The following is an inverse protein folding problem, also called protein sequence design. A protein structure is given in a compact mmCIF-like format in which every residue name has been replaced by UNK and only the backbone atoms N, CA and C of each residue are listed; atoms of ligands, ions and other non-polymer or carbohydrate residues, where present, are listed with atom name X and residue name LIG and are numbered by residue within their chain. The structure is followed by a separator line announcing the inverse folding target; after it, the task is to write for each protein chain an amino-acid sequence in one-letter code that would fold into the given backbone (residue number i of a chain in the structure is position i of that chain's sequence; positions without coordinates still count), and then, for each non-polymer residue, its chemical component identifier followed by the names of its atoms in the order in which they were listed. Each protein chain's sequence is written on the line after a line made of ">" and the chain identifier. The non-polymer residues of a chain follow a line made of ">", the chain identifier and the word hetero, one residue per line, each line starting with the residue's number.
data_IF_233147917623
#
_entry.id   IF_233147917623
#
_cell.length_a   1.000
_cell.length_b   1.000
_cell.length_c   1.000
_cell.angle_alpha   90.00
_cell.angle_beta   90.00
_cell.angle_gamma   90.00
#
_symmetry.space_group_name_H-M   'P 1'
#
loop_
_entity.id
_entity.type
_entity.pdbx_description
1 polymer ?
#
# COMPACT_ATOMS: atom_id res chain seq x y z
N UNK A 1 -11.34 37.41 59.84
CA UNK A 1 -9.96 37.33 58.96
C UNK A 1 -9.44 36.40 58.43
N UNK A 2 -10.03 36.13 57.19
CA UNK A 2 -8.64 35.78 55.91
C UNK A 2 -9.01 35.82 55.35
N UNK A 3 -8.05 36.51 54.43
CA UNK A 3 -7.70 36.55 52.89
C UNK A 3 -7.23 35.34 52.17
N UNK A 4 -7.73 34.54 51.14
CA UNK A 4 -6.95 33.66 50.99
C UNK A 4 -6.80 33.65 49.52
N UNK A 5 -5.40 34.21 49.26
CA UNK A 5 -5.03 35.17 47.86
C UNK A 5 -4.70 33.60 46.62
N UNK A 6 -5.25 34.56 45.40
CA UNK A 6 -4.55 34.76 44.14
C UNK A 6 -5.08 33.31 43.31
N UNK A 7 -4.80 33.67 42.09
CA UNK A 7 -5.14 32.51 40.92
C UNK A 7 -3.60 32.03 40.27
N UNK A 8 -3.99 30.84 39.83
CA UNK A 8 -2.74 29.86 39.05
C UNK A 8 -3.85 29.43 38.25
N UNK A 9 -4.62 29.56 37.27
CA UNK A 9 -3.65 29.73 35.84
C UNK A 9 -2.56 28.86 36.46
N UNK A 10 -2.90 27.72 35.90
CA UNK A 10 -2.04 26.34 34.90
C UNK A 10 -3.06 25.83 33.54
N UNK A 11 -2.77 26.93 32.80
CA UNK A 11 -3.33 26.41 31.56
C UNK A 11 -2.57 25.35 30.96
N UNK A 12 -2.88 23.99 31.16
CA UNK A 12 -2.44 22.92 30.42
C UNK A 12 -3.83 22.63 29.00
N UNK A 13 -2.55 23.72 28.50
CA UNK A 13 -2.95 23.37 27.15
C UNK A 13 -2.08 22.98 26.61
N UNK A 14 -1.90 21.30 26.72
CA UNK A 14 -1.30 20.51 26.05
C UNK A 14 -1.40 20.70 24.68
N UNK A 15 -0.99 21.35 23.66
CA UNK A 15 -0.82 21.59 22.46
C UNK A 15 -0.59 20.37 21.93
N UNK A 16 -1.26 18.94 21.70
CA UNK A 16 -1.49 18.08 20.95
C UNK A 16 -1.25 18.58 19.75
N UNK A 17 0.04 18.62 19.25
CA UNK A 17 0.07 18.16 17.77
C UNK A 17 0.24 17.15 17.41
N UNK A 18 -1.28 15.86 17.86
CA UNK A 18 -1.58 15.23 16.69
C UNK A 18 -1.55 15.58 15.75
N UNK A 19 -0.63 15.26 15.02
CA UNK A 19 -0.39 15.18 13.24
C UNK A 19 -1.69 14.46 12.66
N UNK A 20 -2.44 14.89 12.08
CA UNK A 20 -3.38 13.70 11.47
C UNK A 20 -2.77 13.28 10.05
N UNK A 21 -1.92 12.60 10.37
CA UNK A 21 -1.12 11.72 9.06
C UNK A 21 -1.11 10.09 9.60
N UNK A 22 -1.92 9.95 10.17
CA UNK A 22 -2.61 8.70 10.59
C UNK A 22 -3.50 7.67 9.28
N UNK A 23 -4.15 8.47 8.60
CA UNK A 23 -5.55 8.08 7.87
C UNK A 23 -5.00 7.29 6.46
N UNK A 24 -4.06 7.55 6.20
CA UNK A 24 -3.80 6.72 4.68
C UNK A 24 -3.52 5.54 4.74
N UNK A 25 -2.54 4.75 5.73
CA UNK A 25 -1.76 3.37 5.97
C UNK A 25 -2.90 2.21 5.99
N UNK A 26 -4.10 2.93 6.85
CA UNK A 26 -5.38 1.83 6.48
C UNK A 26 -6.44 1.47 5.88
N UNK A 27 -6.44 2.20 5.02
CA UNK A 27 -7.32 2.44 3.80
C UNK A 27 -6.88 1.84 2.72
N UNK A 28 -4.98 1.50 2.50
CA UNK A 28 -4.38 0.97 1.89
C UNK A 28 -4.61 -0.23 2.25
N UNK A 29 -4.16 -0.71 3.13
CA UNK A 29 -4.28 -2.21 4.00
C UNK A 29 -5.66 -2.97 3.62
N UNK A 30 -6.68 -1.96 3.81
CA UNK A 30 -7.99 -2.61 3.58
C UNK A 30 -8.56 -3.19 2.21
N UNK A 31 -7.80 -2.80 1.07
CA UNK A 31 -7.92 -3.24 0.06
C UNK A 31 -7.42 -4.47 -0.38
N UNK A 32 -6.74 -5.02 0.57
CA UNK A 32 -5.92 -6.36 0.01
C UNK A 32 -6.80 -7.76 -0.10
N UNK A 33 -6.83 -8.19 -1.26
CA UNK A 33 -7.10 -9.39 -1.61
C UNK A 33 -8.33 -8.75 -2.95
N UNK A 34 -8.26 -7.76 -3.14
CA UNK A 34 -8.84 -7.46 -4.01
C UNK A 34 -8.33 -7.70 -5.89
N UNK A 35 -9.06 -7.93 -6.67
CA UNK A 35 -8.58 -7.82 -8.28
C UNK A 35 -7.75 -6.19 -8.55
N UNK A 36 -6.96 -6.12 -9.34
CA UNK A 36 -6.49 -5.02 -9.85
C UNK A 36 -6.30 -5.09 -11.30
N UNK A 37 -6.79 -4.71 -12.20
CA UNK A 37 -5.98 -4.13 -13.79
C UNK A 37 -5.05 -3.14 -13.84
N UNK A 38 -4.06 -3.59 -14.36
CA UNK A 38 -3.53 -2.65 -14.96
C UNK A 38 -3.36 -2.24 -16.16
N UNK A 39 -3.47 -0.43 -16.07
CA UNK A 39 -3.92 0.28 -16.77
C UNK A 39 -2.39 1.02 -17.98
N UNK A 40 -1.28 0.90 -17.50
CA UNK A 40 -0.45 1.63 -17.42
C UNK A 40 0.53 0.83 -18.83
N UNK A 41 1.26 0.63 -19.56
CA UNK A 41 2.21 -0.07 -20.26
C UNK A 41 3.68 -0.50 -19.31
N UNK A 42 3.30 -1.77 -18.75
CA UNK A 42 4.33 -2.16 -17.97
C UNK A 42 5.21 -3.38 -18.54
N UNK A 43 6.77 -3.55 -18.27
CA UNK A 43 7.12 -4.66 -18.93
C UNK A 43 8.33 -4.96 -17.42
N UNK A 44 8.08 -6.25 -17.02
CA UNK A 44 8.64 -7.24 -16.06
C UNK A 44 9.63 -8.28 -16.46
N UNK A 45 10.61 -8.25 -15.79
CA UNK A 45 12.41 -8.95 -16.37
C UNK A 45 12.37 -9.83 -15.24
N UNK A 46 11.46 -9.92 -14.06
CA UNK A 46 11.79 -11.10 -12.69
C UNK A 46 11.15 -12.39 -12.84
N UNK A 47 10.28 -12.34 -14.16
CA UNK A 47 9.75 -13.90 -14.15
C UNK A 47 10.44 -14.95 -14.34
N UNK A 48 10.59 -16.05 -13.77
CA UNK A 48 11.09 -17.17 -14.02
C UNK A 48 10.97 -17.40 -15.37
N UNK A 49 12.15 -18.21 -16.22
CA UNK A 49 12.39 -18.47 -17.45
C UNK A 49 11.14 -17.72 -18.78
N UNK A 50 10.83 -16.83 -18.17
CA UNK A 50 10.18 -16.00 -19.12
C UNK A 50 11.03 -14.26 -19.19
N UNK A 51 11.82 -13.80 -20.39
CA UNK A 51 12.57 -13.34 -20.39
C UNK A 51 11.82 -11.11 -20.57
N UNK A 52 10.92 -11.29 -20.94
CA UNK A 52 9.89 -9.96 -20.62
C UNK A 52 8.51 -10.57 -20.74
N UNK A 53 7.75 -10.06 -19.33
CA UNK A 53 6.48 -10.45 -19.32
C UNK A 53 5.47 -8.79 -19.90
N UNK A 54 4.76 -8.16 -20.36
CA UNK A 54 4.01 -7.25 -20.67
C UNK A 54 2.64 -7.63 -19.92
N UNK A 55 2.41 -6.53 -18.93
CA UNK A 55 1.46 -6.52 -17.55
C UNK A 55 0.55 -5.68 -18.21
N UNK A 56 0.21 -5.08 -19.52
CA UNK A 56 -0.58 -4.37 -19.74
C UNK A 56 -1.90 -4.61 -20.11
N UNK A 57 -3.11 -4.45 -19.50
CA UNK A 57 -4.75 -4.67 -19.19
C UNK A 57 -4.70 -5.93 -18.44
N UNK A 58 -3.39 -6.81 -17.85
CA UNK A 58 -3.56 -8.35 -17.07
C UNK A 58 -4.36 -7.98 -15.45
N UNK A 59 -5.39 -9.25 -15.56
CA UNK A 59 -5.32 -8.91 -14.12
C UNK A 59 -4.75 -9.75 -13.14
N UNK A 60 -4.62 -8.91 -11.74
CA UNK A 60 -3.70 -9.95 -10.67
C UNK A 60 -4.43 -9.68 -9.64
N UNK A 61 -3.98 -10.52 -8.49
CA UNK A 61 -4.68 -10.01 -6.89
C UNK A 61 -3.67 -9.49 -5.98
N UNK A 62 -4.18 -7.78 -5.79
CA UNK A 62 -3.01 -7.75 -4.58
C UNK A 62 -3.41 -8.35 -3.29
N UNK A 63 -1.92 -8.82 -2.96
CA UNK A 63 -2.15 -9.97 -1.64
C UNK A 63 -1.25 -9.21 -0.87
N UNK A 64 -0.76 -8.14 -0.70
CA UNK A 64 0.08 -7.42 0.43
C UNK A 64 0.25 -5.67 0.22
N UNK A 65 0.23 -5.24 1.35
CA UNK A 65 0.51 -3.56 1.23
C UNK A 65 1.79 -3.59 2.48
N UNK A 66 2.92 -3.21 1.42
CA UNK A 66 4.68 -3.46 1.85
C UNK A 66 4.90 -1.74 2.45
N UNK A 67 4.38 -0.78 2.56
CA UNK A 67 4.37 0.24 3.11
C UNK A 67 4.64 0.25 4.50
N UNK A 68 3.86 -0.86 5.30
CA UNK A 68 3.67 -0.87 6.47
C UNK A 68 4.90 -2.23 6.81
N UNK A 69 5.68 -2.12 8.02
CA UNK A 69 6.28 -3.23 8.16
C UNK A 69 6.51 -3.63 9.80
N UNK A 70 6.00 -4.44 10.21
CA UNK A 70 6.00 -4.40 12.06
C UNK A 70 5.87 -3.02 12.36
N UNK A 71 4.69 -2.52 12.35
CA UNK A 71 4.43 -1.10 12.65
C UNK A 71 5.41 0.03 12.11
N UNK A 72 6.38 -0.09 11.46
CA UNK A 72 7.21 1.13 11.18
C UNK A 72 6.75 1.22 9.49
N UNK A 73 6.86 2.61 9.38
CA UNK A 73 6.31 3.06 7.93
C UNK A 73 7.89 3.14 6.99
N UNK A 74 7.42 2.01 5.73
CA UNK A 74 8.76 2.35 4.68
C UNK A 74 8.31 3.07 3.88
N UNK A 75 9.65 4.05 3.07
CA UNK A 75 9.56 4.62 2.10
C UNK A 75 9.25 3.71 0.63
N UNK A 76 8.61 2.99 0.37
CA UNK A 76 8.35 2.02 -0.65
C UNK A 76 7.94 2.91 -1.62
N UNK A 77 8.35 3.30 -2.94
CA UNK A 77 8.12 3.66 -3.95
C UNK A 77 6.61 3.41 -4.51
N UNK A 78 6.82 1.93 -4.16
CA UNK A 78 5.91 0.83 -4.88
C UNK A 78 5.36 -0.12 -3.42
N UNK A 79 4.44 0.16 -2.99
CA UNK A 79 4.17 -0.58 -1.60
C UNK A 79 3.43 -1.40 -1.92
N UNK A 80 2.60 -1.53 -3.47
CA UNK A 80 1.56 -2.78 -3.70
C UNK A 80 1.80 -4.23 -4.40
N UNK A 81 2.07 -5.02 -3.47
CA UNK A 81 2.67 -6.33 -4.04
C UNK A 81 1.24 -6.96 -4.29
N UNK A 82 1.36 -6.98 -6.43
CA UNK A 82 0.33 -7.38 -7.02
C UNK A 82 0.84 -9.36 -7.24
N UNK A 83 0.55 -10.05 -7.21
CA UNK A 83 -0.06 -11.60 -7.67
C UNK A 83 -0.38 -11.37 -8.97
N UNK A 84 0.35 -11.90 -10.05
CA UNK A 84 0.15 -12.27 -11.33
C UNK A 84 -0.30 -13.72 -12.00
N UNK A 85 -0.64 -14.47 -12.40
CA UNK A 85 -0.91 -15.76 -12.67
C UNK A 85 -1.16 -15.50 -14.36
N UNK A 86 -0.31 -16.21 -15.08
CA UNK A 86 -0.02 -16.21 -16.55
C UNK A 86 -0.12 -17.78 -16.90
N UNK A 87 -0.70 -18.21 -17.22
CA UNK A 87 -1.14 -19.04 -18.10
C UNK A 87 -0.16 -18.93 -19.67
N UNK A 88 0.70 -20.18 -19.93
CA UNK A 88 1.47 -20.23 -21.18
C UNK A 88 1.60 -21.46 -21.72
N UNK A 89 0.71 -21.44 -22.67
CA UNK A 89 0.27 -23.03 -23.37
C UNK A 89 1.83 -23.98 -23.53
N UNK A 90 1.37 -24.74 -23.08
CA UNK A 90 2.98 -25.52 -23.16
C UNK A 90 3.67 -25.57 -21.81
N UNK A 91 3.04 -24.95 -21.11
CA UNK A 91 3.96 -25.12 -19.38
C UNK A 91 2.82 -24.84 -18.33
N UNK A 92 3.09 -25.56 -16.52
CA UNK A 92 2.56 -24.95 -15.58
C UNK A 92 1.72 -22.99 -15.77
N UNK A 93 0.72 -22.70 -15.07
CA UNK A 93 0.69 -21.66 -14.67
C UNK A 93 1.70 -20.89 -13.78
N UNK A 94 2.30 -19.97 -14.34
CA UNK A 94 3.50 -19.24 -13.54
C UNK A 94 2.72 -18.29 -12.62
N UNK A 95 3.04 -18.32 -11.74
CA UNK A 95 2.56 -17.42 -10.78
C UNK A 95 4.14 -16.21 -9.70
N UNK A 96 3.90 -15.25 -10.30
CA UNK A 96 4.76 -13.92 -9.90
C UNK A 96 3.99 -13.39 -9.56
N UNK A 97 5.22 -12.12 -8.90
CA UNK A 97 4.70 -10.90 -7.89
C UNK A 97 5.39 -9.64 -8.45
N UNK A 98 4.31 -8.77 -8.63
CA UNK A 98 5.02 -7.35 -9.27
C UNK A 98 4.46 -6.74 -8.15
N UNK A 99 5.62 -5.48 -7.71
CA UNK A 99 5.44 -3.93 -7.10
C UNK A 99 4.86 -2.96 -8.03
N UNK A 100 3.55 -2.43 -7.47
CA UNK A 100 2.92 -1.77 -8.22
C UNK A 100 2.43 -0.33 -7.41
N UNK A 101 2.29 0.74 -8.42
CA UNK A 101 1.73 2.11 -7.14
C UNK A 101 0.32 1.96 -7.70
N UNK A 102 -0.63 3.19 -6.33
CA UNK A 102 -2.30 3.24 -6.73
C UNK A 102 -2.01 4.13 -7.89
N UNK A 103 -1.06 4.58 -8.76
CA UNK A 103 -1.60 5.29 -9.87
C UNK A 103 -1.40 4.06 -11.24
N UNK A 104 -1.07 3.21 -10.98
CA UNK A 104 -0.63 2.48 -12.43
C UNK A 104 -2.12 1.28 -12.99
N UNK A 105 -2.34 1.19 -11.53
CA UNK A 105 -3.80 -0.27 -11.85
C UNK A 105 -5.03 0.55 -11.20
N UNK A 106 -5.61 -0.08 -11.83
CA UNK A 106 -7.43 0.06 -11.09
C UNK A 106 -7.73 -1.20 -10.72
N UNK A 107 -8.89 -0.79 -9.55
CA UNK A 107 -9.66 -2.30 -8.52
C UNK A 107 -10.42 -2.62 -9.30
N UNK A 108 -11.08 -3.67 -9.91
CA UNK A 108 -12.29 -4.28 -9.93
C UNK A 108 -12.69 -4.89 -9.04
N UNK A 109 -14.29 -4.68 -9.11
CA UNK A 109 -15.11 -4.69 -8.07
C UNK A 109 -15.76 -5.99 -8.02
#
# INVERSE_FOLDING_TARGET
>A
MEIQHFGFIIFILIVNNSHPRRRKGERSSKKIGVRVRVKVPLKVFHVPRVPEVDLTGKEGQLKQYVALWKGKRISANLPYKVEFVVDIEGRCPIKFFAHLKEDEFDYLK
#
